data_IF_574413232410
#
_entry.id   IF_574413232410
#
_cell.length_a   1.000
_cell.length_b   1.000
_cell.length_c   1.000
_cell.angle_alpha   90.00
_cell.angle_beta   90.00
_cell.angle_gamma   90.00
#
_symmetry.space_group_name_H-M   'P 1'
#
loop_
_entity.id
_entity.type
_entity.pdbx_description
1 polymer ?
#
# COMPACT_ATOMS: atom_id res chain seq x y z
N UNK A 1 -3.88 -3.93 8.49
CA UNK A 1 -3.68 -3.91 7.05
C UNK A 1 -3.09 -4.02 6.03
N UNK A 2 -1.75 -3.73 5.80
CA UNK A 2 -1.38 -4.57 4.76
C UNK A 2 -0.93 -5.96 4.98
N UNK A 3 -0.45 -6.22 5.64
CA UNK A 3 -0.62 -7.84 5.90
C UNK A 3 -1.42 -8.76 5.03
N UNK A 4 -2.79 -8.85 5.77
CA UNK A 4 -4.01 -8.84 5.87
C UNK A 4 -4.51 -8.77 4.45
N UNK A 5 -4.18 -7.45 3.71
CA UNK A 5 -4.68 -7.33 2.17
C UNK A 5 -3.73 -8.28 1.53
N UNK A 6 -2.12 -8.17 2.00
CA UNK A 6 -1.48 -9.02 1.07
C UNK A 6 -1.35 -10.50 1.42
N UNK A 7 -1.96 -11.14 2.45
CA UNK A 7 -2.46 -12.79 2.71
C UNK A 7 -3.53 -12.96 1.84
N UNK A 8 -4.63 -11.92 1.65
CA UNK A 8 -5.99 -12.27 1.12
C UNK A 8 -5.44 -12.21 -0.55
N UNK A 9 -4.83 -10.91 -0.83
CA UNK A 9 -5.21 -11.17 -2.61
C UNK A 9 -3.77 -11.84 -3.14
N UNK A 10 -2.69 -11.20 -2.28
CA UNK A 10 -1.31 -11.96 -3.20
C UNK A 10 -0.35 -12.75 -2.06
N UNK A 11 -0.97 -13.98 -1.58
CA UNK A 11 -0.18 -14.73 -0.47
C UNK A 11 1.21 -15.43 -1.12
N UNK A 12 2.57 -15.12 -0.19
CA UNK A 12 3.61 -15.32 -0.24
C UNK A 12 4.10 -16.78 -1.23
N UNK A 13 3.25 -17.81 -0.75
CA UNK A 13 3.45 -19.46 -0.99
C UNK A 13 2.01 -19.66 -1.87
N UNK A 14 1.42 -19.35 -2.73
CA UNK A 14 0.02 -19.84 -2.91
C UNK A 14 0.00 -19.17 -4.59
N UNK A 15 -0.10 -19.36 -5.59
CA UNK A 15 -0.86 -19.26 -6.56
C UNK A 15 -1.86 -18.19 -6.33
N UNK A 16 -1.63 -17.24 -7.25
CA UNK A 16 -3.32 -16.20 -6.61
C UNK A 16 -4.14 -15.77 -7.82
N UNK A 17 -2.90 -16.04 -8.86
CA UNK A 17 -3.67 -16.07 -9.81
C UNK A 17 -3.23 -17.64 -11.32
N UNK A 18 -4.12 -16.86 -12.15
CA UNK A 18 -3.95 -18.21 -13.45
C UNK A 18 -4.21 -17.48 -14.56
N UNK A 19 -3.18 -18.34 -16.04
CA UNK A 19 -3.37 -17.63 -17.24
C UNK A 19 -4.36 -18.32 -17.63
N UNK A 20 -5.16 -18.54 -18.32
CA UNK A 20 -6.43 -19.19 -18.60
C UNK A 20 -6.86 -18.79 -20.35
N UNK A 21 -6.91 -19.85 -21.22
CA UNK A 21 -7.53 -19.33 -22.33
C UNK A 21 -8.49 -18.68 -22.25
N UNK A 22 -8.79 -17.30 -23.30
CA UNK A 22 -9.70 -16.66 -23.86
C UNK A 22 -11.15 -17.33 -24.51
N UNK A 23 -11.92 -16.63 -24.10
CA UNK A 23 -13.88 -17.21 -24.37
C UNK A 23 -13.22 -16.96 -25.90
N UNK A 24 -12.19 -16.51 -27.48
CA UNK A 24 -12.15 -16.25 -28.76
C UNK A 24 -11.28 -17.76 -28.94
N UNK A 25 -11.02 -18.48 -28.19
CA UNK A 25 -10.56 -19.49 -28.47
C UNK A 25 -11.61 -21.00 -28.87
N UNK A 26 -11.21 -21.68 -29.45
CA UNK A 26 -12.31 -22.76 -29.80
C UNK A 26 -12.38 -23.92 -29.04
N UNK A 27 -13.14 -24.26 -27.91
CA UNK A 27 -12.91 -25.32 -27.44
C UNK A 27 -12.35 -26.25 -27.83
N UNK A 28 -11.99 -26.95 -28.58
CA UNK A 28 -10.97 -27.80 -28.88
C UNK A 28 -9.28 -27.83 -28.87
N UNK A 29 -9.53 -26.16 -28.82
CA UNK A 29 -8.07 -26.44 -28.73
C UNK A 29 -7.66 -25.88 -27.49
N UNK A 30 -8.49 -25.35 -26.61
CA UNK A 30 -8.52 -24.72 -25.25
C UNK A 30 -7.96 -26.19 -24.19
N UNK A 31 -8.10 -26.98 -23.87
CA UNK A 31 -7.28 -27.86 -23.34
C UNK A 31 -6.43 -28.20 -23.37
N UNK A 32 -5.63 -27.92 -24.61
CA UNK A 32 -4.16 -27.72 -24.80
C UNK A 32 -3.41 -26.72 -24.31
N UNK A 33 -3.95 -24.85 -25.03
CA UNK A 33 -3.22 -23.75 -24.53
C UNK A 33 -3.73 -24.08 -23.14
N UNK A 34 -4.44 -24.20 -22.27
CA UNK A 34 -4.83 -24.06 -21.14
C UNK A 34 -3.34 -24.61 -20.34
N UNK A 35 -3.23 -26.02 -20.64
CA UNK A 35 -1.90 -26.75 -20.75
C UNK A 35 -0.81 -26.04 -20.48
N UNK A 36 -0.24 -25.99 -21.95
CA UNK A 36 0.81 -24.94 -21.90
C UNK A 36 0.59 -23.31 -20.65
N UNK A 37 0.06 -22.71 -21.10
CA UNK A 37 -0.75 -21.35 -20.21
C UNK A 37 -0.31 -21.77 -18.41
N UNK A 38 -1.00 -22.97 -17.95
CA UNK A 38 -0.20 -23.70 -16.79
C UNK A 38 0.63 -23.79 -16.44
N UNK A 39 1.87 -24.00 -17.28
CA UNK A 39 3.18 -24.73 -17.32
C UNK A 39 3.91 -22.80 -16.82
N UNK A 40 3.48 -21.94 -17.87
CA UNK A 40 3.85 -20.76 -17.67
C UNK A 40 3.24 -20.32 -16.63
N UNK A 41 2.22 -20.62 -15.88
CA UNK A 41 1.75 -19.83 -14.93
C UNK A 41 2.30 -19.94 -13.79
N UNK A 42 3.07 -21.45 -13.50
CA UNK A 42 4.16 -22.14 -12.73
C UNK A 42 5.28 -21.38 -12.39
N UNK A 43 5.63 -21.03 -13.56
CA UNK A 43 7.73 -20.51 -14.08
C UNK A 43 7.26 -19.06 -13.45
N UNK A 44 5.96 -18.15 -13.75
CA UNK A 44 5.73 -17.28 -13.17
C UNK A 44 6.26 -16.80 -11.91
N UNK A 45 5.12 -17.72 -11.05
CA UNK A 45 5.13 -17.73 -9.88
C UNK A 45 6.42 -18.23 -9.27
N UNK A 46 6.95 -19.24 -9.80
CA UNK A 46 8.59 -19.40 -9.60
C UNK A 46 8.91 -18.55 -9.23
N UNK A 47 9.44 -17.44 -10.32
CA UNK A 47 10.24 -16.33 -10.49
C UNK A 47 9.28 -15.19 -9.11
N UNK A 48 8.42 -14.86 -8.95
CA UNK A 48 7.69 -14.43 -8.39
C UNK A 48 8.33 -14.62 -6.89
N UNK A 49 7.91 -15.87 -6.81
CA UNK A 49 8.60 -16.50 -5.26
C UNK A 49 9.92 -16.07 -4.44
N UNK A 50 10.77 -16.16 -6.01
CA UNK A 50 11.94 -16.14 -5.78
C UNK A 50 12.55 -14.72 -5.88
N UNK A 51 11.98 -13.43 -6.02
CA UNK A 51 12.08 -12.21 -5.88
C UNK A 51 11.81 -11.67 -4.74
N UNK A 52 11.81 -9.99 -4.63
CA UNK A 52 11.56 -9.35 -3.78
C UNK A 52 9.94 -9.01 -3.53
N UNK A 53 9.27 -9.84 -4.70
CA UNK A 53 8.09 -8.98 -4.65
C UNK A 53 7.59 -8.92 -3.65
N UNK A 54 7.38 -9.74 -2.62
CA UNK A 54 6.55 -9.62 -1.17
C UNK A 54 6.88 -8.93 -0.36
N UNK A 55 7.99 -8.50 -0.08
CA UNK A 55 8.51 -7.08 0.31
C UNK A 55 7.84 -5.89 -0.34
N UNK A 56 8.01 -5.83 -1.40
CA UNK A 56 7.73 -4.13 -2.28
C UNK A 56 6.26 -4.05 -2.00
N UNK A 57 5.56 -5.24 -2.17
CA UNK A 57 4.08 -5.36 -2.52
C UNK A 57 3.53 -4.84 -0.91
N UNK A 58 3.78 -5.33 -0.05
CA UNK A 58 4.18 -5.38 1.55
C UNK A 58 3.90 -3.69 1.92
N UNK A 59 5.00 -3.11 1.64
CA UNK A 59 5.18 -1.54 1.28
C UNK A 59 4.56 -1.02 0.82
N UNK A 60 4.67 -0.97 -0.54
CA UNK A 60 2.95 -0.25 -1.24
C UNK A 60 1.83 -0.74 -0.94
N UNK A 61 1.32 -1.43 -0.24
CA UNK A 61 0.10 -1.75 0.61
C UNK A 61 0.25 -0.61 2.00
N UNK A 62 1.47 -0.26 2.14
CA UNK A 62 1.55 0.66 3.40
C UNK A 62 0.91 2.24 2.85
N UNK A 63 1.16 2.25 1.74
CA UNK A 63 1.07 3.70 1.12
C UNK A 63 -0.84 3.51 0.80
N UNK A 64 -0.98 2.48 0.09
CA UNK A 64 -2.58 1.97 -0.09
C UNK A 64 -3.42 2.16 0.97
N UNK A 65 -3.04 2.45 1.92
CA UNK A 65 -3.85 2.50 3.34
C UNK A 65 -4.26 4.11 3.40
N UNK A 66 -3.52 4.79 2.84
CA UNK A 66 -3.58 6.14 2.83
C UNK A 66 -4.45 6.07 1.26
N UNK A 67 -4.43 5.77 0.34
CA UNK A 67 -5.24 5.52 -0.92
C UNK A 67 -4.60 5.38 -2.31
N UNK A 68 -3.34 4.95 -2.67
CA UNK A 68 -2.49 4.88 -3.72
C UNK A 68 -1.42 4.35 -3.25
N UNK A 69 -1.07 3.38 -4.16
CA UNK A 69 0.24 2.57 -4.04
C UNK A 69 0.87 2.09 -5.27
N UNK A 70 2.04 2.24 -5.44
CA UNK A 70 2.62 2.58 -7.00
C UNK A 70 3.88 1.69 -6.55
N UNK A 71 3.62 0.50 -7.36
CA UNK A 71 5.11 -0.67 -7.49
C UNK A 71 5.46 0.09 -9.40
N UNK A 72 6.84 -0.32 -8.40
CA UNK A 72 7.89 -0.12 -10.24
C UNK A 72 8.19 -1.60 -10.45
N UNK A 73 8.00 -2.27 -11.70
CA UNK A 73 8.09 -3.20 -12.05
C UNK A 73 9.31 -3.56 -13.39
N UNK A 74 10.75 -3.97 -13.05
CA UNK A 74 11.81 -3.09 -13.79
C UNK A 74 12.70 -4.82 -14.37
N UNK A 75 13.29 -4.74 -15.66
CA UNK A 75 14.03 -5.99 -15.37
C UNK A 75 15.78 -6.16 -14.56
N UNK A 76 15.78 -7.14 -14.23
CA UNK A 76 16.65 -7.81 -13.38
C UNK A 76 17.45 -8.43 -14.07
N UNK A 77 18.43 -9.24 -13.21
CA UNK A 77 19.81 -9.97 -13.73
C UNK A 77 19.27 -11.57 -14.62
N UNK A 78 20.76 -12.20 -14.49
CA UNK A 78 20.48 -13.69 -15.36
C UNK A 78 19.94 -14.31 -13.77
N UNK A 79 20.22 -14.16 -12.67
CA UNK A 79 19.33 -14.70 -11.72
C UNK A 79 17.93 -14.65 -10.89
N UNK A 80 18.03 -12.99 -10.70
CA UNK A 80 16.30 -12.78 -10.82
C UNK A 80 16.04 -11.60 -11.92
N UNK A 81 15.40 -12.22 -13.00
CA UNK A 81 14.76 -11.60 -14.33
C UNK A 81 14.33 -10.82 -14.09
N UNK A 82 13.65 -10.19 -12.64
CA UNK A 82 12.35 -9.19 -12.20
C UNK A 82 12.52 -8.66 -10.99
N UNK A 83 12.35 -7.37 -10.84
CA UNK A 83 12.80 -6.75 -9.69
C UNK A 83 11.49 -5.53 -9.52
N UNK A 84 11.35 -5.48 -8.59
CA UNK A 84 10.73 -4.78 -7.91
C UNK A 84 10.66 -3.52 -6.94
N UNK A 85 10.34 -2.10 -7.07
CA UNK A 85 10.30 -1.15 -6.32
C UNK A 85 9.10 -0.97 -5.81
N UNK A 86 9.08 -0.63 -4.43
CA UNK A 86 7.72 -0.19 -3.71
C UNK A 86 8.45 1.33 -4.02
N UNK A 87 7.58 2.72 -4.75
CA UNK A 87 7.74 3.86 -4.56
C UNK A 87 7.04 4.35 -3.58
N UNK A 88 7.44 5.40 -2.62
CA UNK A 88 6.76 6.25 -1.80
C UNK A 88 5.76 7.25 -2.63
N UNK A 89 4.48 7.41 -1.74
CA UNK A 89 3.53 8.27 -2.59
C UNK A 89 4.10 9.79 -2.77
N UNK A 90 5.14 10.40 -1.85
CA UNK A 90 5.49 11.92 -1.66
C UNK A 90 6.33 11.97 -3.09
N UNK A 91 7.24 10.59 -3.28
CA UNK A 91 7.86 11.22 -4.43
C UNK A 91 7.80 10.83 -5.76
N UNK A 92 6.47 10.40 -6.41
CA UNK A 92 5.45 10.54 -7.33
C UNK A 92 4.17 11.42 -7.31
N UNK A 93 4.34 11.84 -8.88
CA UNK A 93 2.95 12.15 -9.13
C UNK A 93 2.37 11.83 -10.12
N UNK A 94 1.08 11.20 -10.15
CA UNK A 94 0.28 10.98 -10.97
C UNK A 94 -0.71 11.48 -11.35
N UNK A 95 -1.04 11.28 -12.85
CA UNK A 95 -2.14 11.88 -14.03
C UNK A 95 -2.85 10.89 -14.73
N UNK A 96 -4.16 10.68 -14.41
CA UNK A 96 -5.05 10.18 -15.83
C UNK A 96 -4.84 10.64 -16.83
N UNK A 97 -5.58 9.34 -17.76
CA UNK A 97 -5.74 10.08 -19.12
C UNK A 97 -7.41 9.98 -19.45
N UNK A 98 -7.46 10.05 -20.78
CA UNK A 98 -9.13 10.12 -20.74
C UNK A 98 -9.86 9.00 -20.92
N UNK A 99 -9.43 7.64 -20.34
CA UNK A 99 -9.98 6.46 -19.98
C UNK A 99 -10.18 6.39 -17.89
N UNK A 100 -9.79 7.26 -17.79
CA UNK A 100 -9.28 7.61 -15.63
C UNK A 100 -8.28 6.59 -15.70
N UNK A 101 -7.97 5.73 -16.58
CA UNK A 101 -6.52 5.18 -15.66
C UNK A 101 -4.94 6.19 -15.95
N UNK A 102 -4.10 5.68 -14.92
CA UNK A 102 -2.98 6.23 -14.14
C UNK A 102 -2.15 6.04 -15.46
N UNK A 103 -1.67 6.84 -16.61
CA UNK A 103 -0.96 6.74 -17.82
C UNK A 103 0.40 7.79 -17.69
N UNK A 104 -0.47 8.51 -16.92
CA UNK A 104 1.42 9.18 -17.10
C UNK A 104 1.77 9.52 -15.07
N UNK A 105 3.01 8.66 -14.94
CA UNK A 105 3.69 8.62 -13.74
C UNK A 105 5.31 9.99 -13.56
N UNK A 106 4.96 10.70 -12.82
CA UNK A 106 6.50 12.03 -12.64
C UNK A 106 7.14 10.97 -11.46
N UNK A 107 8.31 10.50 -11.73
CA UNK A 107 9.21 9.96 -10.16
C UNK A 107 10.31 11.04 -9.98
N UNK A 108 10.23 11.49 -8.90
CA UNK A 108 11.33 11.96 -7.99
C UNK A 108 12.54 11.23 -7.65
N UNK A 109 13.54 10.82 -7.85
CA UNK A 109 14.29 10.03 -7.46
C UNK A 109 15.59 11.08 -6.57
N UNK A 110 15.57 10.93 -5.32
CA UNK A 110 16.42 11.69 -4.49
C UNK A 110 17.13 11.09 -4.09
N UNK A 111 18.84 11.34 -3.94
CA UNK A 111 19.96 11.08 -3.23
C UNK A 111 20.80 10.05 -3.98
N UNK A 112 20.52 9.73 -5.35
CA UNK A 112 21.22 9.10 -5.92
C UNK A 112 22.80 9.40 -6.25
N UNK A 113 23.82 8.74 -5.98
CA UNK A 113 25.29 8.85 -5.97
C UNK A 113 25.47 9.26 -7.51
N UNK A 114 25.92 10.06 -7.96
CA UNK A 114 26.64 10.69 -9.10
C UNK A 114 26.89 9.12 -9.90
N UNK A 115 27.93 8.57 -9.33
CA UNK A 115 28.60 7.30 -9.62
C UNK A 115 27.44 5.97 -10.23
N UNK A 116 26.70 6.06 -9.11
CA UNK A 116 25.22 5.23 -10.03
C UNK A 116 24.66 5.33 -10.70
N UNK A 117 24.80 6.48 -11.34
CA UNK A 117 23.90 6.92 -12.65
C UNK A 117 24.16 6.01 -13.42
N UNK A 118 25.31 5.39 -14.31
CA UNK A 118 25.57 4.90 -15.13
C UNK A 118 25.54 3.37 -14.68
N UNK A 119 25.51 3.09 -13.59
CA UNK A 119 24.45 1.40 -12.83
C UNK A 119 23.29 1.49 -13.58
N UNK A 120 22.42 2.13 -13.34
CA UNK A 120 21.10 2.62 -13.29
C UNK A 120 20.88 2.79 -14.67
N UNK A 121 21.99 2.99 -15.77
CA UNK A 121 21.12 3.56 -17.04
C UNK A 121 22.59 3.24 -17.81
N UNK A 122 22.59 2.25 -17.64
CA UNK A 122 23.81 1.76 -18.65
C UNK A 122 24.00 2.18 -20.07
N UNK A 123 22.61 1.84 -20.91
CA UNK A 123 22.91 2.10 -22.15
C UNK A 123 22.33 3.59 -22.65
N UNK A 124 22.60 4.76 -21.66
CA UNK A 124 22.11 6.25 -21.88
C UNK A 124 23.61 6.88 -21.67
N UNK A 125 23.28 7.22 -23.31
CA UNK A 125 24.36 8.55 -23.86
C UNK A 125 24.61 9.79 -22.26
N UNK A 126 25.27 9.81 -21.58
CA UNK A 126 25.37 10.70 -20.84
C UNK A 126 26.23 11.89 -21.50
N UNK A 127 25.22 12.96 -21.04
CA UNK A 127 25.74 13.80 -21.71
C UNK A 127 26.91 14.20 -20.79
N UNK A 128 27.69 15.54 -21.30
CA UNK A 128 29.30 15.28 -21.30
C UNK A 128 29.64 16.26 -19.55
N UNK A 129 28.61 17.04 -19.21
CA UNK A 129 28.03 17.47 -18.17
C UNK A 129 27.92 16.97 -16.91
N UNK A 130 27.24 15.83 -16.85
CA UNK A 130 26.86 15.13 -16.25
C UNK A 130 27.98 13.78 -15.60
N UNK A 131 29.00 13.43 -17.13
CA UNK A 131 29.97 12.59 -16.82
C UNK A 131 31.14 13.11 -15.92
N UNK A 132 31.39 14.32 -16.39
CA UNK A 132 32.62 15.26 -15.30
C UNK A 132 32.17 14.74 -14.07
N UNK A 133 30.81 15.65 -13.78
CA UNK A 133 29.96 15.68 -12.44
C UNK A 133 30.49 14.10 -11.51
N UNK A 134 30.49 13.25 -12.35
CA UNK A 134 30.24 11.55 -11.45
C UNK A 134 31.94 11.57 -11.45
N UNK A 135 32.43 12.16 -12.47
CA UNK A 135 34.20 11.90 -12.53
C UNK A 135 34.36 13.18 -11.36
N UNK A 136 34.07 14.05 -11.34
CA UNK A 136 34.92 14.88 -10.25
C UNK A 136 34.26 14.82 -8.68
N UNK A 137 32.98 14.37 -8.56
CA UNK A 137 32.32 14.22 -7.50
C UNK A 137 31.22 13.19 -7.23
N UNK A 138 32.28 11.35 -7.63
CA UNK A 138 31.27 10.12 -7.34
C UNK A 138 29.99 9.83 -6.30
N UNK A 139 30.52 10.32 -5.35
CA UNK A 139 29.91 10.08 -4.07
C UNK A 139 28.56 11.20 -3.81
N UNK A 140 29.07 12.41 -4.47
CA UNK A 140 28.07 13.42 -4.86
C UNK A 140 26.81 12.83 -4.95
N UNK A 141 25.60 13.52 -4.28
CA UNK A 141 23.98 12.94 -4.46
C UNK A 141 23.81 14.28 -5.67
N UNK A 142 22.90 13.48 -6.45
CA UNK A 142 21.96 14.27 -7.46
C UNK A 142 20.43 13.65 -7.27
N UNK A 143 19.22 14.53 -7.85
CA UNK A 143 17.90 13.94 -8.03
C UNK A 143 17.98 13.60 -10.24
N UNK A 144 17.09 12.47 -9.94
CA UNK A 144 16.52 12.36 -11.30
C UNK A 144 15.16 12.80 -11.55
N UNK A 145 14.47 12.84 -12.36
CA UNK A 145 13.21 13.20 -12.61
C UNK A 145 12.81 12.30 -13.77
N UNK A 146 12.23 11.13 -13.39
CA UNK A 146 11.48 10.03 -14.78
C UNK A 146 10.46 10.35 -14.96
N UNK A 147 10.16 10.79 -16.01
CA UNK A 147 8.72 10.89 -16.49
C UNK A 147 8.10 9.74 -17.58
N UNK A 148 7.21 9.33 -17.38
CA UNK A 148 6.57 8.27 -18.06
C UNK A 148 5.03 8.73 -18.62
N UNK A 149 5.06 8.80 -20.10
CA UNK A 149 3.96 8.63 -20.83
C UNK A 149 3.50 8.48 -21.59
N UNK A 150 2.09 8.09 -21.39
CA UNK A 150 1.13 7.22 -22.79
C UNK A 150 1.30 7.74 -24.02
N UNK A 151 1.90 7.23 -25.24
CA UNK A 151 2.11 7.24 -26.59
C UNK A 151 0.76 7.59 -27.27
N UNK A 152 -0.08 8.45 -27.07
CA UNK A 152 -1.77 8.87 -27.82
C UNK A 152 -1.75 8.98 -29.43
N UNK A 153 -0.47 8.97 -30.15
CA UNK A 153 -0.04 8.85 -31.45
C UNK A 153 0.06 7.44 -31.80
N UNK A 154 -0.12 6.58 -30.74
CA UNK A 154 -0.29 4.38 -31.33
C UNK A 154 -1.83 4.40 -30.89
N UNK A 155 -2.74 4.72 -31.69
CA UNK A 155 -3.77 4.57 -31.01
C UNK A 155 -4.61 2.50 -30.98
N UNK A 156 -3.91 1.86 -31.83
CA UNK A 156 -4.42 0.27 -31.87
C UNK A 156 -3.25 -0.20 -30.58
N UNK A 157 -1.95 0.24 -30.60
CA UNK A 157 -0.71 -0.23 -29.36
C UNK A 157 -0.79 0.30 -28.57
N UNK A 158 -0.50 -0.82 -27.33
CA UNK A 158 -0.30 0.26 -25.52
C UNK A 158 1.34 1.06 -26.01
N UNK A 159 1.72 1.78 -25.87
CA UNK A 159 2.93 2.60 -25.66
C UNK A 159 2.94 4.13 -24.93
N UNK A 160 4.54 3.39 -24.52
CA UNK A 160 5.26 4.36 -22.96
C UNK A 160 6.07 5.20 -23.86
N UNK A 161 6.29 6.38 -23.44
CA UNK A 161 7.71 7.21 -23.81
C UNK A 161 7.98 7.57 -21.86
N UNK A 162 9.19 6.74 -21.67
CA UNK A 162 10.04 7.29 -20.45
C UNK A 162 11.49 8.49 -20.64
N UNK A 163 11.33 9.05 -20.13
CA UNK A 163 12.48 10.31 -20.30
C UNK A 163 12.77 10.12 -18.83
N UNK A 164 14.27 9.96 -18.85
CA UNK A 164 15.10 10.66 -17.20
C UNK A 164 15.73 11.66 -17.65
N UNK A 165 16.03 12.85 -16.10
CA UNK A 165 15.95 13.80 -16.51
C UNK A 165 17.29 13.92 -15.81
N UNK A 166 18.39 14.98 -15.56
CA UNK A 166 19.21 15.30 -13.99
C UNK A 166 18.19 17.01 -13.81
N UNK A 167 18.34 16.85 -12.94
CA UNK A 167 17.44 17.81 -12.20
C UNK A 167 18.64 19.42 -11.63
N UNK A 168 19.52 18.77 -11.83
CA UNK A 168 21.21 19.51 -11.49
C UNK A 168 21.41 20.20 -12.68
N UNK A 169 21.34 19.43 -13.78
CA UNK A 169 22.18 19.57 -14.85
C UNK A 169 21.12 20.19 -16.09
N UNK A 170 19.82 20.01 -15.40
CA UNK A 170 18.56 20.24 -16.72
C UNK A 170 19.01 19.33 -17.47
N UNK A 171 19.35 18.20 -17.65
CA UNK A 171 20.18 17.41 -19.22
C UNK A 171 19.27 16.15 -19.00
N UNK A 172 19.03 15.69 -20.50
CA UNK A 172 18.29 14.40 -20.38
C UNK A 172 19.39 12.98 -20.50
N UNK A 173 18.77 12.08 -19.45
CA UNK A 173 20.18 10.85 -19.26
C UNK A 173 19.41 9.75 -20.00
N UNK A 174 18.43 9.36 -20.47
CA UNK A 174 17.67 8.57 -20.90
C UNK A 174 16.55 8.83 -21.56
N UNK A 175 16.24 8.50 -22.86
CA UNK A 175 14.46 8.52 -23.47
C UNK A 175 14.48 6.79 -24.20
N UNK A 176 13.37 6.45 -23.59
CA UNK A 176 12.83 4.85 -24.57
C UNK A 176 11.65 4.76 -24.16
N UNK A 177 11.46 3.89 -25.32
CA UNK A 177 10.19 4.21 -25.90
C UNK A 177 9.65 2.11 -25.29
N UNK A 178 9.10 2.10 -24.92
CA UNK A 178 8.11 0.74 -24.78
C UNK A 178 6.92 0.57 -25.73
N UNK A 179 6.71 -0.63 -25.97
CA UNK A 179 5.47 -1.49 -26.90
C UNK A 179 5.04 -2.32 -26.37
N UNK A 180 3.47 -2.77 -26.29
CA UNK A 180 2.82 -3.61 -26.21
C UNK A 180 2.64 -3.46 -24.84
N UNK A 181 1.47 -4.97 -24.54
CA UNK A 181 0.69 -4.88 -23.65
C UNK A 181 1.25 -5.32 -22.76
N UNK A 182 1.47 -4.54 -21.27
CA UNK A 182 2.49 -4.93 -20.00
C UNK A 182 3.73 -4.16 -20.09
N UNK A 183 4.10 -3.44 -20.90
CA UNK A 183 4.96 -2.55 -21.14
C UNK A 183 5.64 -1.74 -20.39
N UNK A 184 4.80 -0.72 -19.38
CA UNK A 184 4.54 -0.45 -18.54
C UNK A 184 5.23 -0.45 -17.21
N UNK A 185 6.41 -0.08 -17.05
CA UNK A 185 6.93 -0.30 -15.75
C UNK A 185 6.21 0.23 -14.86
N UNK A 186 5.54 0.84 -14.41
CA UNK A 186 4.61 1.31 -13.61
C UNK A 186 3.41 1.04 -12.91
N UNK A 187 3.34 0.13 -11.89
CA UNK A 187 1.77 -0.03 -11.65
C UNK A 187 1.29 0.96 -10.51
N UNK A 188 0.13 1.35 -10.76
CA UNK A 188 -0.22 2.53 -9.57
C UNK A 188 -1.54 1.88 -9.76
N UNK A 189 -1.88 1.74 -8.08
CA UNK A 189 -3.27 0.96 -8.16
C UNK A 189 -3.83 1.65 -6.93
N UNK A 190 -5.37 1.59 -6.49
CA UNK A 190 -5.84 2.86 -5.66
C UNK A 190 -6.77 1.98 -4.83
N UNK A 191 -7.12 1.68 -3.79
CA UNK A 191 -8.13 1.36 -3.06
C UNK A 191 -9.21 1.83 -3.28
N UNK A 192 -10.12 2.86 -3.12
CA UNK A 192 -11.10 3.45 -3.53
C UNK A 192 -10.53 5.09 -4.42
N UNK A 193 -11.84 5.44 -5.01
CA UNK A 193 -11.49 6.29 -5.71
C UNK A 193 -13.07 7.08 -6.10
N UNK A 194 -13.31 8.64 -5.73
CA UNK A 194 -13.84 9.35 -6.18
C UNK A 194 -14.03 9.99 -7.78
N UNK A 195 -15.35 10.27 -8.47
CA UNK A 195 -15.33 10.36 -9.47
C UNK A 195 -14.44 12.04 -9.99
N UNK A 196 -13.42 11.87 -10.70
CA UNK A 196 -13.24 13.21 -11.02
C UNK A 196 -11.55 13.18 -10.36
N UNK A 197 -11.36 12.35 -9.87
CA UNK A 197 -9.76 12.13 -8.65
C UNK A 197 -8.55 11.38 -9.41
N UNK A 198 -7.69 11.90 -9.19
CA UNK A 198 -6.26 11.00 -10.45
C UNK A 198 -6.17 10.02 -8.89
N UNK A 199 -6.05 10.40 -7.09
CA UNK A 199 -5.55 9.53 -6.51
C UNK A 199 -6.81 8.57 -5.92
N UNK A 200 -6.43 7.98 -5.20
CA UNK A 200 -7.33 7.23 -4.05
C UNK A 200 -7.72 7.43 -3.08
N UNK A 201 -8.72 6.27 -2.47
CA UNK A 201 -8.54 7.02 -1.08
C UNK A 201 -8.70 5.92 -0.02
N UNK A 202 -7.67 5.51 1.01
CA UNK A 202 -7.85 4.76 1.50
C UNK A 202 -8.66 4.67 2.90
N UNK A 203 -8.63 3.30 3.46
CA UNK A 203 -9.23 3.38 5.15
C UNK A 203 -8.64 4.04 5.89
N UNK A 204 -7.28 4.75 6.15
CA UNK A 204 -7.42 5.70 6.70
C UNK A 204 -7.62 7.14 6.54
N UNK A 205 -8.01 7.39 5.81
CA UNK A 205 -8.34 8.42 5.60
C UNK A 205 -10.11 8.86 5.99
N UNK A 206 -10.79 7.46 5.76
CA UNK A 206 -12.28 7.37 6.93
C UNK A 206 -11.89 7.47 8.30
N UNK A 207 -10.64 6.70 9.07
CA UNK A 207 -10.60 6.63 9.93
C UNK A 207 -10.00 8.09 10.76
N UNK A 208 -9.55 9.25 9.84
CA UNK A 208 -8.76 9.76 10.30
C UNK A 208 -9.14 11.05 11.05
N UNK A 209 -10.67 11.65 11.32
CA UNK A 209 -11.27 12.19 12.72
C UNK A 209 -11.18 11.55 13.79
N UNK A 210 -11.35 9.99 13.41
CA UNK A 210 -11.34 9.29 14.90
C UNK A 210 -9.54 9.37 15.23
N UNK A 211 -8.65 8.82 14.83
CA UNK A 211 -7.42 9.19 15.06
C UNK A 211 -7.03 10.74 15.84
N UNK A 212 -7.28 11.75 14.99
CA UNK A 212 -6.93 13.17 15.78
C UNK A 212 -8.00 12.93 16.65
N UNK A 213 -9.12 12.59 17.19
CA UNK A 213 -9.53 12.95 18.17
C UNK A 213 -9.26 11.63 19.14
N UNK A 214 -8.55 10.85 19.26
CA UNK A 214 -8.04 9.73 19.89
C UNK A 214 -7.03 10.40 20.42
N UNK A 215 -5.85 10.65 19.56
CA UNK A 215 -4.54 11.54 19.94
C UNK A 215 -4.86 12.89 20.65
N UNK A 216 -5.86 13.68 20.28
CA UNK A 216 -6.25 14.97 21.49
C UNK A 216 -6.66 14.54 22.56
N UNK A 217 -7.45 13.62 22.83
CA UNK A 217 -7.39 12.65 24.17
C UNK A 217 -6.39 12.14 24.67
N UNK A 218 -5.80 11.54 23.80
CA UNK A 218 -4.57 10.99 24.43
C UNK A 218 -3.89 12.11 25.73
N UNK A 219 -3.88 13.33 24.28
CA UNK A 219 -2.92 14.20 24.58
C UNK A 219 -3.37 14.86 25.99
N UNK A 220 -4.61 15.38 26.34
CA UNK A 220 -5.35 15.49 27.42
C UNK A 220 -5.28 15.01 28.50
N UNK A 221 -5.73 13.70 28.55
CA UNK A 221 -5.29 12.23 29.60
C UNK A 221 -3.75 12.93 30.43
N UNK A 222 -2.78 12.90 29.36
CA UNK A 222 -1.34 13.44 30.15
C UNK A 222 -0.81 14.18 30.72
N UNK A 223 -1.42 15.47 29.96
CA UNK A 223 -1.69 16.62 30.63
C UNK A 223 -2.44 16.92 32.12
N UNK A 224 -3.76 16.20 32.03
CA UNK A 224 -4.06 15.98 33.20
C UNK A 224 -3.13 15.20 34.38
N UNK A 225 -2.92 13.74 34.17
CA UNK A 225 -1.83 13.10 34.47
C UNK A 225 -0.71 13.92 34.95
N UNK A 226 0.11 14.59 34.17
CA UNK A 226 0.73 15.33 34.63
C UNK A 226 0.56 16.40 35.46
N UNK A 227 -0.28 17.35 35.70
CA UNK A 227 -1.00 17.98 36.99
C UNK A 227 -1.18 17.29 37.74
N UNK A 228 -1.79 15.94 38.01
CA UNK A 228 -2.20 15.02 39.13
C UNK A 228 -1.08 14.75 39.45
N UNK A 229 0.21 14.53 38.98
CA UNK A 229 1.14 13.84 39.13
C UNK A 229 2.53 15.08 39.65
N UNK A 230 2.36 16.19 39.67
CA UNK A 230 3.41 17.35 39.79
C UNK A 230 2.30 17.93 40.80
N UNK A 231 0.96 18.08 41.20
CA UNK A 231 0.51 18.49 42.72
C UNK A 231 0.43 19.96 41.96
N UNK A 232 -0.42 20.92 41.71
CA UNK A 232 -0.89 21.71 41.87
C UNK A 232 -1.43 22.18 42.97
N UNK A 233 -0.94 23.29 44.04
CA UNK A 233 -0.94 23.61 45.30
C UNK A 233 -2.27 24.73 45.47
N UNK A 234 -3.13 25.32 46.33
CA UNK A 234 -3.32 26.87 46.25
C UNK A 234 -3.57 26.89 47.61
N UNK A 235 -2.92 28.00 48.05
CA UNK A 235 -3.52 28.56 49.23
C UNK A 235 -3.93 30.09 49.56
N UNK A 236 -3.67 30.08 50.75
CA UNK A 236 -4.75 31.33 51.01
C UNK A 236 -3.71 32.52 50.85
N UNK A 237 -3.81 33.59 50.50
CA UNK A 237 -2.79 34.94 50.74
C UNK A 237 -2.83 35.31 51.82
N UNK A 238 -2.55 35.21 53.40
CA UNK A 238 -2.23 35.81 54.46
C UNK A 238 -0.81 35.96 54.85
N UNK A 239 0.08 36.31 53.95
CA UNK A 239 1.17 36.81 53.96
C UNK A 239 2.17 35.75 54.65
N UNK A 240 1.76 34.72 54.92
CA UNK A 240 2.55 34.11 55.81
C UNK A 240 3.56 32.90 55.69
N UNK A 241 2.85 32.66 54.06
CA UNK A 241 3.90 31.96 53.25
C UNK A 241 4.17 32.24 51.95
N UNK A 242 5.35 32.20 51.28
CA UNK A 242 6.03 32.80 50.62
C UNK A 242 6.42 31.71 49.53
N UNK A 243 5.33 31.87 48.39
CA UNK A 243 5.62 30.74 47.15
C UNK A 243 6.62 30.58 46.84
N UNK A 244 7.69 31.17 46.63
CA UNK A 244 9.43 31.00 46.41
C UNK A 244 9.85 30.15 47.02
N UNK A 245 9.43 30.22 48.14
CA UNK A 245 10.79 29.88 49.26
C UNK A 245 10.02 28.39 49.52
N UNK A 246 8.99 27.88 49.46
CA UNK A 246 8.52 26.54 49.58
C UNK A 246 8.98 25.15 48.71
N UNK A 247 9.63 24.63 49.68
CA UNK A 247 10.44 23.34 48.75
C UNK A 247 9.74 22.02 49.16
N UNK A 248 8.84 21.97 48.17
CA UNK A 248 7.67 20.46 48.49
C UNK A 248 8.83 18.98 48.66
N UNK A 249 9.49 18.74 49.29
CA UNK A 249 10.48 17.56 49.47
C UNK A 249 9.49 17.14 50.88
N UNK A 250 9.59 15.37 50.76
CA UNK A 250 9.46 14.51 51.62
C UNK A 250 10.20 14.88 53.18
N UNK A 251 9.01 15.19 54.38
CA UNK A 251 9.34 15.83 55.55
C UNK A 251 9.70 17.25 55.70
N UNK A 252 8.92 17.77 55.05
CA UNK A 252 8.88 19.45 54.65
C UNK A 252 8.42 20.43 55.73
N UNK A 253 8.43 20.91 56.96
CA UNK A 253 7.66 21.41 57.55
C UNK A 253 7.18 22.54 57.36
N UNK A 254 5.86 22.64 56.48
CA UNK A 254 5.13 24.29 56.19
C UNK A 254 4.47 24.90 57.20
N UNK A 255 4.79 26.42 57.83
CA UNK A 255 4.04 26.35 58.88
C UNK A 255 2.50 27.24 58.05
N UNK A 256 1.45 27.21 59.08
CA UNK A 256 -0.03 27.69 58.60
C UNK A 256 -0.26 28.38 59.84
N UNK A 257 -1.13 29.67 59.72
CA UNK A 257 -2.14 30.18 60.24
C UNK A 257 -3.19 29.19 60.75
N UNK A 258 -3.65 29.78 61.87
CA UNK A 258 -4.98 28.80 63.00
C UNK A 258 -5.75 29.29 61.87
N UNK A 259 -5.98 30.54 60.60
CA UNK A 259 -7.36 30.63 60.48
C UNK A 259 -7.35 30.32 59.00
N UNK A 260 -6.28 29.85 58.42
CA UNK A 260 -6.10 29.91 56.90
C UNK A 260 -5.97 28.09 56.55
N UNK A 261 -6.59 27.92 55.13
CA UNK A 261 -6.87 26.34 54.99
C UNK A 261 -5.59 26.05 54.83
N UNK A 262 -4.67 26.48 55.03
CA UNK A 262 -3.02 26.16 54.94
C UNK A 262 -2.74 25.88 52.77
N UNK A 263 -1.70 24.87 52.92
CA UNK A 263 -1.48 24.37 51.14
C UNK A 263 -2.43 23.02 51.10
N UNK A 264 -3.23 23.58 49.88
CA UNK A 264 -4.10 22.42 49.46
C UNK A 264 -4.18 21.73 47.99
N UNK A 265 -4.10 20.61 48.04
CA UNK A 265 -3.60 19.92 46.28
C UNK A 265 -5.18 20.35 45.90
N UNK A 266 -5.14 21.02 44.41
CA UNK A 266 -5.96 21.16 43.87
C UNK A 266 -6.35 19.87 43.18
N UNK A 267 -7.58 19.23 43.42
CA UNK A 267 -8.35 18.03 42.84
C UNK A 267 -8.32 18.44 41.67
N UNK A 268 -7.44 17.70 40.36
CA UNK A 268 -7.96 17.55 38.97
C UNK A 268 -9.04 16.83 38.50
N UNK A 269 -10.12 17.65 38.17
CA UNK A 269 -11.42 17.02 38.17
C UNK A 269 -11.89 16.35 36.74
N UNK A 270 -10.66 16.30 36.57
CA UNK A 270 -10.40 14.82 35.03
C UNK A 270 -11.17 13.66 35.29
N UNK A 271 -12.54 13.14 34.93
CA UNK A 271 -12.77 11.53 34.89
C UNK A 271 -12.23 10.84 33.84
N UNK A 272 -10.90 10.16 33.97
CA UNK A 272 -10.21 9.21 33.62
C UNK A 272 -11.25 7.80 33.27
N UNK A 273 -12.75 7.53 33.64
CA UNK A 273 -12.97 6.89 33.43
C UNK A 273 -13.76 6.84 32.37
N UNK A 274 -14.52 8.06 32.10
CA UNK A 274 -14.95 8.63 31.06
C UNK A 274 -13.99 8.59 29.75
N UNK A 275 -12.70 8.70 29.92
CA UNK A 275 -11.81 8.87 28.78
C UNK A 275 -11.34 7.77 28.63
N UNK A 276 -11.26 6.84 29.13
CA UNK A 276 -10.73 5.32 28.98
C UNK A 276 -12.02 4.57 27.97
N UNK A 277 -13.21 4.99 28.62
CA UNK A 277 -14.51 4.48 27.40
C UNK A 277 -14.70 5.05 26.14
N UNK A 278 -14.11 6.29 26.08
CA UNK A 278 -14.01 6.95 25.18
C UNK A 278 -13.13 6.79 23.85
N UNK A 279 -11.55 6.22 24.23
CA UNK A 279 -10.37 5.91 23.94
C UNK A 279 -11.03 4.31 23.21
N UNK A 280 -11.53 3.76 23.93
CA UNK A 280 -11.76 2.00 23.76
C UNK A 280 -12.79 2.17 22.47
N UNK A 281 -13.62 2.62 22.44
CA UNK A 281 -14.69 3.05 21.49
C UNK A 281 -14.29 3.84 20.09
N UNK A 282 -13.06 5.30 20.23
CA UNK A 282 -12.37 5.07 19.27
C UNK A 282 -11.33 4.37 18.69
N UNK A 283 -10.80 3.67 19.56
CA UNK A 283 -9.76 2.51 18.76
C UNK A 283 -10.47 1.64 18.14
N UNK A 284 -11.72 1.12 18.46
CA UNK A 284 -12.62 0.13 18.15
C UNK A 284 -13.05 0.36 16.72
N UNK A 285 -13.63 1.65 16.12
CA UNK A 285 -13.92 2.25 15.23
C UNK A 285 -12.50 2.36 14.46
N UNK A 286 -11.50 2.92 14.59
CA UNK A 286 -10.27 3.32 14.00
C UNK A 286 -9.44 1.24 13.78
N UNK A 287 -10.26 0.43 14.59
CA UNK A 287 -9.81 -0.83 14.06
C UNK A 287 -10.91 -1.51 13.13
N UNK A 288 -11.80 -1.29 12.82
CA UNK A 288 -12.95 -1.67 12.07
C UNK A 288 -12.80 -0.53 10.47
N UNK A 289 -12.12 0.43 10.64
CA UNK A 289 -11.78 1.22 9.64
C UNK A 289 -11.14 1.10 8.49
N UNK A 290 -9.77 -0.15 8.87
CA UNK A 290 -8.92 -0.28 8.73
C UNK A 290 -8.90 -2.37 8.32
N UNK A 291 -10.35 -2.63 8.63
CA UNK A 291 -10.64 -4.14 8.58
C UNK A 291 -9.68 -4.91 9.66
N UNK A 292 -9.26 -3.96 10.67
CA UNK A 292 -8.47 -5.29 11.59
C UNK A 292 -9.52 -5.68 12.92
N UNK A 293 -10.78 -5.25 12.94
CA UNK A 293 -11.64 -6.16 13.61
C UNK A 293 -11.74 -7.30 13.91
N UNK A 294 -11.88 -8.39 12.08
CA UNK A 294 -12.48 -9.06 11.69
C UNK A 294 -11.48 -10.67 12.65
N UNK A 295 -10.20 -10.32 12.65
CA UNK A 295 -9.75 -11.72 13.51
C UNK A 295 -10.19 -11.78 15.00
N UNK A 296 -10.72 -12.17 15.60
CA UNK A 296 -11.19 -13.07 16.54
C UNK A 296 -10.22 -12.61 17.77
N UNK A 297 -10.52 -12.27 18.74
CA UNK A 297 -9.56 -12.01 20.09
C UNK A 297 -8.35 -13.44 19.91
N UNK A 298 -7.32 -12.84 19.69
CA UNK A 298 -6.00 -13.43 20.14
C UNK A 298 -6.11 -14.21 20.81
N UNK A 299 -6.58 -14.00 22.56
CA UNK A 299 -6.59 -15.05 23.37
C UNK A 299 -7.87 -16.59 23.15
N UNK A 300 -8.64 -16.85 21.83
CA UNK A 300 -9.09 -18.11 21.73
C UNK A 300 -8.66 -18.70 20.56
N UNK A 301 -8.88 -19.81 20.97
CA UNK A 301 -8.06 -21.23 20.77
C UNK A 301 -8.33 -20.93 18.59
N UNK A 302 -7.54 -21.75 17.92
CA UNK A 302 -7.28 -21.77 16.28
C UNK A 302 -9.23 -21.99 15.77
N UNK A 303 -9.55 -21.08 15.35
CA UNK A 303 -10.84 -21.16 14.80
C UNK A 303 -10.70 -22.54 13.84
N UNK A 304 -11.94 -22.91 13.46
CA UNK A 304 -11.84 -24.12 12.39
C UNK A 304 -11.79 -23.51 11.18
N UNK A 305 -10.95 -24.57 10.09
CA UNK A 305 -11.22 -24.24 8.38
C UNK A 305 -12.20 -23.31 8.52
N UNK A 306 -13.56 -24.14 8.22
CA UNK A 306 -15.02 -23.28 8.05
C UNK A 306 -14.94 -21.75 8.58
N UNK A 307 -14.52 -21.55 9.69
CA UNK A 307 -14.78 -20.08 10.45
C UNK A 307 -13.74 -19.20 9.74
N UNK A 308 -12.31 -19.69 9.38
CA UNK A 308 -11.00 -19.05 8.71
C UNK A 308 -11.83 -18.41 7.12
N UNK A 309 -12.64 -19.32 6.52
CA UNK A 309 -13.37 -19.18 5.33
C UNK A 309 -14.75 -18.37 5.44
N UNK A 310 -15.84 -18.46 6.44
CA UNK A 310 -16.37 -17.46 6.82
C UNK A 310 -15.51 -15.93 6.65
N UNK A 311 -14.66 -15.93 7.48
CA UNK A 311 -14.64 -14.49 7.72
C UNK A 311 -13.26 -13.67 6.81
N UNK A 312 -12.83 -14.65 5.76
CA UNK A 312 -12.32 -14.31 4.76
C UNK A 312 -13.65 -13.83 3.36
N UNK A 313 -14.34 -14.60 3.61
CA UNK A 313 -15.92 -14.75 2.97
C UNK A 313 -16.62 -13.09 3.34
N UNK A 314 -16.49 -12.65 4.66
CA UNK A 314 -17.03 -11.55 5.08
C UNK A 314 -16.27 -9.97 4.73
N UNK A 315 -14.67 -10.61 4.66
CA UNK A 315 -13.76 -9.70 4.64
C UNK A 315 -14.09 -9.06 2.82
N UNK A 316 -14.01 -9.86 2.11
CA UNK A 316 -14.46 -10.17 0.55
C UNK A 316 -15.54 -9.19 0.63
N UNK A 317 -16.83 -9.45 0.87
CA UNK A 317 -17.83 -8.63 0.69
C UNK A 317 -17.71 -6.78 1.17
N UNK A 318 -17.14 -6.97 2.69
CA UNK A 318 -16.72 -5.49 2.91
C UNK A 318 -15.86 -4.90 1.76
N UNK A 319 -14.67 -5.96 1.31
CA UNK A 319 -13.70 -4.91 0.89
C UNK A 319 -13.85 -4.83 -0.93
N UNK A 320 -15.34 -5.36 -1.23
CA UNK A 320 -15.46 -5.83 -2.64
C UNK A 320 -15.49 -5.12 -3.66
N UNK A 321 -15.94 -3.47 -4.12
CA UNK A 321 -15.48 -2.52 -4.77
C UNK A 321 -14.46 -2.26 -5.13
N UNK A 322 -12.87 -2.66 -3.83
CA UNK A 322 -11.75 -2.26 -3.58
C UNK A 322 -10.88 -3.01 -4.12
N UNK A 323 -11.78 -4.55 -3.80
CA UNK A 323 -11.28 -5.82 -4.63
C UNK A 323 -11.12 -6.13 -6.34
N UNK A 324 -12.24 -5.53 -6.67
CA UNK A 324 -11.57 -5.59 -8.14
C UNK A 324 -10.98 -4.46 -8.62
N UNK A 325 -10.93 -3.64 -8.18
CA UNK A 325 -10.12 -2.32 -8.50
C UNK A 325 -8.75 -3.28 -8.10
N UNK A 326 -7.95 -3.60 -7.39
CA UNK A 326 -6.99 -3.99 -7.30
C UNK A 326 -6.74 -5.45 -7.99
N UNK A 327 -7.89 -5.70 -8.59
CA UNK A 327 -7.61 -6.69 -9.54
C UNK A 327 -7.18 -6.31 -10.83
N UNK A 328 -7.90 -5.74 -11.24
CA UNK A 328 -7.37 -4.43 -12.44
C UNK A 328 -6.44 -3.62 -12.79
N UNK A 329 -5.98 -3.11 -11.56
CA UNK A 329 -5.21 -1.94 -11.09
C UNK A 329 -3.70 -2.49 -10.66
N UNK A 330 -3.90 -3.46 -10.07
CA UNK A 330 -2.57 -4.66 -9.79
C UNK A 330 -2.36 -5.71 -9.98
N UNK A 331 -3.47 -6.85 -9.65
CA UNK A 331 -2.85 -8.01 -10.47
C UNK A 331 -2.49 -8.58 -11.59
N UNK A 332 -3.76 -7.43 -12.28
CA UNK A 332 -3.61 -7.59 -13.77
C UNK A 332 -2.00 -7.44 -14.41
N UNK A 333 -2.25 -5.97 -13.75
CA UNK A 333 -0.69 -5.45 -14.88
C UNK A 333 0.39 -5.31 -14.09
N UNK A 334 0.61 -6.22 -12.80
CA UNK A 334 1.68 -6.86 -12.58
C UNK A 334 2.27 -8.44 -13.05
N UNK A 335 1.33 -9.00 -13.09
CA UNK A 335 1.49 -10.89 -13.98
C UNK A 335 1.79 -10.25 -15.74
N UNK A 336 0.86 -8.85 -16.22
CA UNK A 336 1.37 -8.60 -17.72
C UNK A 336 2.65 -8.10 -17.57
N UNK A 337 3.38 -7.34 -16.46
CA UNK A 337 4.56 -6.65 -16.72
C UNK A 337 5.33 -7.72 -17.13
N UNK A 338 5.18 -8.84 -15.64
CA UNK A 338 6.00 -9.80 -15.51
C UNK A 338 6.23 -10.77 -16.53
N UNK A 339 5.34 -11.08 -17.41
CA UNK A 339 5.50 -12.13 -18.53
C UNK A 339 5.67 -11.14 -20.06
N UNK A 340 5.36 -10.05 -19.86
CA UNK A 340 6.41 -8.71 -20.82
C UNK A 340 8.08 -9.29 -20.33
N UNK A 341 8.31 -9.08 -19.53
CA UNK A 341 9.57 -8.75 -19.19
C UNK A 341 10.13 -10.43 -19.81
N UNK A 342 9.71 -11.28 -18.95
CA UNK A 342 10.44 -12.79 -19.62
C UNK A 342 10.23 -13.04 -20.77
N UNK A 343 9.26 -12.86 -21.39
CA UNK A 343 8.81 -12.89 -23.02
C UNK A 343 10.02 -11.99 -23.96
N UNK A 344 10.41 -10.80 -23.25
CA UNK A 344 11.78 -9.60 -23.80
C UNK A 344 12.64 -10.86 -23.97
N UNK A 345 12.92 -11.03 -22.65
CA UNK A 345 14.01 -12.00 -21.86
C UNK A 345 14.16 -13.19 -22.80
N UNK A 346 13.51 -13.97 -23.68
CA UNK A 346 13.12 -15.08 -24.45
C UNK A 346 13.46 -16.50 -23.35
N UNK A 347 12.69 -16.39 -22.04
CA UNK A 347 12.54 -17.28 -21.00
C UNK A 347 11.15 -18.18 -21.04
N UNK A 348 9.99 -17.42 -21.67
CA UNK A 348 8.87 -18.08 -22.22
C UNK A 348 8.35 -17.65 -23.60
N UNK A 349 7.92 -19.04 -23.61
CA UNK A 349 7.14 -18.43 -25.51
C UNK A 349 6.04 -19.07 -25.29
N UNK A 350 5.26 -17.33 -25.16
CA UNK A 350 3.69 -17.82 -25.21
C UNK A 350 2.93 -18.45 -26.65
N UNK A 351 1.87 -19.32 -26.19
CA UNK A 351 1.17 -19.65 -27.72
C UNK A 351 0.84 -18.56 -28.64
N UNK A 352 1.32 -18.29 -29.93
CA UNK A 352 0.68 -17.94 -31.20
C UNK A 352 -0.98 -17.42 -30.62
N UNK A 353 -1.47 -17.09 -29.47
CA UNK A 353 -2.66 -16.60 -28.97
C UNK A 353 -2.34 -14.92 -29.33
N UNK A 354 -3.26 -14.17 -29.96
CA UNK A 354 -2.97 -12.70 -30.22
C UNK A 354 -3.17 -12.69 -28.51
N UNK A 355 -2.26 -11.31 -28.07
CA UNK A 355 -2.67 -11.11 -26.68
C UNK A 355 -3.99 -10.84 -25.75
N UNK A 356 -5.05 -10.52 -26.79
CA UNK A 356 -6.63 -10.28 -26.10
C UNK A 356 -6.77 -12.09 -26.01
N UNK A 357 -6.68 -12.99 -26.31
CA UNK A 357 -6.97 -14.30 -26.20
C UNK A 357 -6.32 -15.03 -24.97
N UNK A 358 -5.67 -14.48 -23.85
CA UNK A 358 -5.39 -14.75 -22.86
C UNK A 358 -6.10 -14.06 -21.79
N UNK A 359 -6.74 -14.53 -20.52
CA UNK A 359 -7.33 -14.06 -19.60
C UNK A 359 -6.86 -13.83 -18.75
N UNK A 360 -6.26 -13.31 -17.29
CA UNK A 360 -5.76 -13.44 -16.27
C UNK A 360 -6.89 -13.67 -14.98
N UNK A 361 -7.30 -15.01 -14.88
CA UNK A 361 -8.03 -15.11 -13.36
C UNK A 361 -7.55 -15.06 -11.97
N UNK A 362 -8.06 -14.51 -11.34
CA UNK A 362 -7.66 -14.43 -10.11
C UNK A 362 -8.28 -15.67 -9.32
N UNK A 363 -7.50 -16.64 -8.40
CA UNK A 363 -7.25 -17.36 -7.72
C UNK A 363 -6.78 -17.64 -6.42
N UNK A 364 -6.97 -15.84 -5.79
CA UNK A 364 -6.62 -15.69 -4.82
C UNK A 364 -7.49 -16.37 -3.36
N UNK A 365 -7.48 -16.48 -2.41
CA UNK A 365 -7.87 -16.65 -1.34
C UNK A 365 -9.43 -15.93 -1.02
N UNK A 366 -8.93 -14.31 -1.11
CA UNK A 366 -10.56 -13.40 -1.15
C UNK A 366 -10.98 -13.89 -2.70
N UNK A 367 -10.43 -13.98 -3.45
CA UNK A 367 -11.35 -14.04 -4.91
C UNK A 367 -12.10 -15.96 -4.55
N UNK A 368 -11.53 -16.72 -4.29
CA UNK A 368 -12.33 -17.93 -4.18
C UNK A 368 -13.33 -18.02 -3.29
N UNK A 369 -13.20 -17.17 -2.14
CA UNK A 369 -14.67 -16.98 -1.02
C UNK A 369 -15.57 -15.95 -1.72
N UNK A 370 -14.95 -15.05 -2.44
CA UNK A 370 -16.06 -14.77 -3.19
C UNK A 370 -16.83 -15.70 -4.10
N UNK A 371 -15.93 -16.58 -5.11
CA UNK A 371 -16.87 -17.51 -6.05
C UNK A 371 -17.55 -18.48 -5.37
N UNK A 372 -17.33 -18.92 -4.52
CA UNK A 372 -18.00 -20.17 -3.39
C UNK A 372 -19.57 -19.18 -2.80
N UNK A 373 -19.48 -17.96 -2.62
CA UNK A 373 -20.59 -17.26 -2.27
C UNK A 373 -21.70 -17.00 -3.63
N UNK A 374 -21.15 -16.89 -4.74
CA UNK A 374 -21.83 -17.02 -6.04
C UNK A 374 -22.44 -18.26 -6.18
N UNK A 375 -21.76 -19.38 -5.92
CA UNK A 375 -22.69 -20.74 -6.49
C UNK A 375 -23.63 -21.20 -4.93
N UNK A 376 -23.28 -20.64 -3.99
CA UNK A 376 -24.42 -21.32 -2.60
C UNK A 376 -25.37 -19.72 -2.81
N UNK A 377 -25.60 -18.84 -3.64
CA UNK A 377 -26.46 -17.97 -3.61
C UNK A 377 -27.40 -18.48 -4.68
N UNK A 378 -27.08 -19.03 -6.03
CA UNK A 378 -27.36 -20.02 -7.10
C UNK A 378 -28.08 -20.84 -6.88
N UNK A 379 -27.44 -21.73 -5.91
CA UNK A 379 -27.89 -23.11 -5.03
C UNK A 379 -29.62 -22.90 -4.30
N UNK A 380 -29.07 -21.61 -3.92
CA UNK A 380 -30.36 -21.45 -3.23
C UNK A 380 -31.66 -20.87 -4.02
N UNK A 381 -31.30 -20.23 -4.51
CA UNK A 381 -32.07 -20.18 -5.76
C UNK A 381 -32.82 -20.66 -6.82
N UNK A 382 -32.06 -21.59 -7.17
CA UNK A 382 -32.27 -23.07 -7.43
C UNK A 382 -33.20 -24.06 -7.00
N UNK A 383 -32.72 -23.94 -5.79
CA UNK A 383 -33.91 -24.56 -4.33
C UNK A 383 -35.07 -24.07 -4.34
N UNK A 384 -35.38 -22.89 -4.80
CA UNK A 384 -36.39 -21.84 -4.36
C UNK A 384 -37.29 -22.07 -5.88
N UNK A 385 -36.73 -22.19 -6.93
CA UNK A 385 -37.36 -22.73 -7.83
C UNK A 385 -37.89 -24.22 -8.35
N UNK A 386 -37.56 -25.18 -7.77
CA UNK A 386 -38.08 -26.83 -7.15
C UNK A 386 -38.77 -27.07 -6.34
N UNK A 387 -39.03 -25.78 -5.60
CA UNK A 387 -39.83 -26.28 -4.10
C UNK A 387 -41.20 -25.26 -4.45
#
# INVERSE_FOLDING_TARGET
FASRLQSGLVPNFARWADLIAGSEIPKSERDFVDNDLDEITEYVFEILQNSNFSQEVHEAFMDLAVGTGVLCVDEGDAINPVTFSAIPLPHVVLDTGPDDKIDHVFRERKGIRNSEIIILYPDAKLDPKVQQRAQRDPEGKCTLLEILCKDYSKRNEEAYLLYVIDMSTKTYIKEQQFKGVGSNPYVCFRWSKCAGEVYGRGPLINALSAIKTTNLTIQLILENAQMAISGIYQMDDDGIINPDTINLVPGTIIPKSPQSGGLQPIQSAGRFDVADIVLSDMRLNIKRALYNDMLGNPDRTPASATEVAERMADLSRRIGSAFGRLQAELVQPVLQRVIYILKKQGRIKIPKVNGREIKIQSSSPLAQAQHQQDVATVDRFLGMIQG
#
